data_IF_977938795033
#
_entry.id   IF_977938795033
#
_cell.length_a   1.000
_cell.length_b   1.000
_cell.length_c   1.000
_cell.angle_alpha   90.00
_cell.angle_beta   90.00
_cell.angle_gamma   90.00
#
_symmetry.space_group_name_H-M   'P 1'
#
loop_
_entity.id
_entity.type
_entity.pdbx_description
1 polymer ?
#
# COMPACT_ATOMS: atom_id res chain seq x y z
N UNK A 1 -0.10 12.75 13.05
CA UNK A 1 -0.33 14.55 13.66
C UNK A 1 -0.64 14.56 14.96
N UNK A 2 -0.79 13.19 15.84
CA UNK A 2 -0.15 13.16 17.24
C UNK A 2 0.75 13.05 17.40
N UNK A 3 1.95 12.37 16.60
CA UNK A 3 3.45 12.10 16.59
C UNK A 3 4.36 13.70 16.45
N UNK A 4 3.77 14.69 15.60
CA UNK A 4 3.65 15.60 15.57
C UNK A 4 3.45 17.22 16.17
N UNK A 5 2.96 16.65 17.73
CA UNK A 5 2.31 16.95 18.61
C UNK A 5 1.17 17.36 18.65
N UNK A 6 -0.04 17.29 17.64
CA UNK A 6 -1.51 17.59 17.88
C UNK A 6 -1.83 16.78 19.11
N UNK A 7 -3.02 17.47 20.08
CA UNK A 7 -3.76 17.39 20.55
C UNK A 7 -5.02 16.45 20.74
N UNK A 8 -5.45 17.49 19.34
CA UNK A 8 -6.77 17.29 19.27
C UNK A 8 -6.75 16.92 17.55
N UNK A 9 -7.88 16.06 17.00
CA UNK A 9 -7.71 15.57 15.67
C UNK A 9 -9.22 15.69 15.27
N UNK A 10 -9.55 16.51 14.22
CA UNK A 10 -10.99 16.07 13.33
C UNK A 10 -11.04 15.64 12.39
N UNK A 11 -11.40 14.38 11.91
CA UNK A 11 -10.87 13.79 10.93
C UNK A 11 -12.33 13.95 10.30
N UNK A 12 -13.01 15.32 9.91
CA UNK A 12 -14.16 16.08 9.07
C UNK A 12 -14.78 14.89 8.21
N UNK A 13 -13.64 15.37 7.19
CA UNK A 13 -14.20 14.55 5.76
C UNK A 13 -14.18 12.99 5.74
N UNK A 14 -13.13 12.53 6.24
CA UNK A 14 -13.49 10.64 6.45
C UNK A 14 -14.79 11.06 7.64
N UNK A 15 -15.07 11.31 8.21
CA UNK A 15 -17.04 11.05 8.95
C UNK A 15 -17.84 10.95 8.08
N UNK A 16 -17.36 12.06 7.16
CA UNK A 16 -18.56 12.47 6.03
C UNK A 16 -18.52 11.45 5.17
N UNK A 17 -17.58 11.05 4.90
CA UNK A 17 -17.27 9.87 3.86
C UNK A 17 -17.55 8.85 4.32
N UNK A 18 -17.68 7.92 5.45
CA UNK A 18 -18.32 7.14 6.10
C UNK A 18 -20.02 7.25 6.12
N UNK A 19 -20.27 8.58 6.37
CA UNK A 19 -21.48 8.70 5.86
C UNK A 19 -22.42 8.68 4.45
N UNK A 20 -21.56 9.09 3.80
CA UNK A 20 -21.91 8.79 2.14
C UNK A 20 -21.84 7.42 1.82
N UNK A 21 -20.55 6.72 2.15
CA UNK A 21 -20.59 4.92 2.31
C UNK A 21 -21.78 4.63 2.86
N UNK A 22 -22.38 4.60 3.58
CA UNK A 22 -23.51 3.72 4.50
C UNK A 22 -24.32 4.13 4.09
N UNK A 23 -24.93 5.71 2.79
CA UNK A 23 -26.04 6.07 2.40
C UNK A 23 -25.75 5.49 0.69
N UNK A 24 -24.60 4.91 0.30
CA UNK A 24 -24.84 4.02 -1.12
C UNK A 24 -25.45 3.44 -1.46
N UNK A 25 -25.89 3.02 -2.73
CA UNK A 25 -27.11 2.11 -3.11
C UNK A 25 -25.89 0.47 -3.13
N UNK A 26 -24.92 0.43 -3.23
CA UNK A 26 -24.03 -0.84 -3.12
C UNK A 26 -23.97 -1.37 -2.16
N UNK A 27 -23.96 -0.14 -0.28
CA UNK A 27 -24.45 -1.22 0.88
C UNK A 27 -25.67 -1.40 1.33
N UNK A 28 -26.37 -0.49 0.75
CA UNK A 28 -28.04 -0.14 0.94
C UNK A 28 -28.47 -1.78 0.49
N UNK A 29 -28.20 -2.11 -0.74
CA UNK A 29 -28.43 -3.56 -1.56
C UNK A 29 -27.78 -4.78 -0.97
N UNK A 30 -26.10 -4.27 -0.01
CA UNK A 30 -25.70 -5.42 0.78
C UNK A 30 -26.51 -5.93 1.83
N UNK A 31 -26.76 -4.82 2.49
CA UNK A 31 -27.68 -4.93 4.00
C UNK A 31 -29.20 -5.65 3.05
N UNK A 32 -29.61 -5.63 2.48
CA UNK A 32 -31.04 -5.62 1.43
C UNK A 32 -30.76 -7.35 1.55
N UNK A 33 -29.90 -7.43 0.71
CA UNK A 33 -28.83 -9.12 0.24
C UNK A 33 -29.22 -10.13 1.83
N UNK A 34 -28.69 -9.18 3.16
CA UNK A 34 -28.02 -10.11 4.16
C UNK A 34 -26.62 -10.43 4.24
N UNK A 35 -25.61 -9.60 3.19
CA UNK A 35 -24.43 -9.43 3.03
C UNK A 35 -23.32 -8.69 4.22
N UNK A 36 -24.21 -8.13 4.95
CA UNK A 36 -24.12 -7.07 6.02
C UNK A 36 -25.14 -6.64 6.54
N UNK A 37 -24.49 -6.26 8.01
CA UNK A 37 -25.74 -6.14 9.22
C UNK A 37 -26.32 -4.60 9.26
N UNK A 38 -27.25 -4.47 9.54
CA UNK A 38 -28.03 -2.98 9.11
C UNK A 38 -27.31 -2.77 10.28
N UNK A 39 -26.27 -0.88 9.80
CA UNK A 39 -25.67 -0.64 10.99
C UNK A 39 -26.25 1.12 10.88
N UNK A 40 -26.19 1.62 11.96
CA UNK A 40 -26.67 3.27 11.54
C UNK A 40 -25.31 4.14 11.10
N UNK A 41 -25.37 5.46 10.70
CA UNK A 41 -24.68 6.21 10.34
C UNK A 41 -23.97 6.31 11.59
N UNK A 42 -24.07 6.79 12.52
CA UNK A 42 -23.81 6.98 13.51
C UNK A 42 -22.73 5.64 14.20
N UNK A 43 -22.83 4.22 14.18
CA UNK A 43 -22.03 3.48 14.08
C UNK A 43 -20.71 3.43 13.76
N UNK A 44 -21.31 3.17 12.18
CA UNK A 44 -20.19 3.36 11.32
C UNK A 44 -19.07 4.58 11.47
N UNK A 45 -19.56 5.76 11.86
CA UNK A 45 -18.52 7.10 12.13
C UNK A 45 -18.08 6.54 13.78
N UNK A 46 -18.66 5.82 14.49
CA UNK A 46 -17.92 5.54 15.98
C UNK A 46 -17.06 4.28 15.46
N UNK A 47 -17.57 3.26 15.37
CA UNK A 47 -16.51 2.18 14.09
C UNK A 47 -14.73 2.65 13.77
N UNK A 48 -15.21 4.06 12.83
CA UNK A 48 -14.12 4.49 12.63
C UNK A 48 -12.82 5.54 13.08
N UNK A 49 -14.22 5.50 14.15
CA UNK A 49 -12.88 6.38 15.67
C UNK A 49 -12.45 5.10 16.27
N UNK A 50 -12.86 4.25 16.67
CA UNK A 50 -12.56 3.08 17.16
C UNK A 50 -11.34 2.67 16.42
N UNK A 51 -11.46 2.47 15.22
CA UNK A 51 -10.55 1.89 14.00
C UNK A 51 -8.98 2.62 14.50
N UNK A 52 -9.32 3.79 14.62
CA UNK A 52 -8.08 5.04 14.56
C UNK A 52 -7.22 4.97 16.16
N UNK A 53 -8.29 4.35 16.68
CA UNK A 53 -8.00 4.99 18.49
C UNK A 53 -7.20 3.42 18.48
N UNK A 54 -7.40 1.98 18.33
CA UNK A 54 -6.91 0.81 18.02
C UNK A 54 -5.70 0.72 17.48
N UNK A 55 -5.48 1.43 15.99
CA UNK A 55 -4.10 1.89 15.28
C UNK A 55 -3.46 3.02 16.07
N UNK A 56 -3.69 3.71 17.17
CA UNK A 56 -2.98 4.21 18.05
C UNK A 56 -2.24 3.64 18.49
N UNK A 57 -3.17 3.10 19.55
CA UNK A 57 -2.85 1.99 20.70
C UNK A 57 -1.90 1.07 20.11
N UNK A 58 -1.77 0.21 18.72
CA UNK A 58 -0.92 -0.63 17.95
C UNK A 58 0.52 0.27 18.34
N UNK A 59 0.33 1.36 17.57
CA UNK A 59 1.37 2.01 17.34
C UNK A 59 2.32 2.32 18.69
N UNK A 60 1.73 2.96 19.69
CA UNK A 60 2.45 3.49 20.95
C UNK A 60 2.63 2.12 21.66
N UNK A 61 2.14 0.68 21.52
CA UNK A 61 2.66 -0.66 21.86
C UNK A 61 3.62 -1.27 21.59
N UNK A 62 3.57 -0.98 19.70
CA UNK A 62 5.08 -1.30 19.11
C UNK A 62 6.40 -0.65 19.54
N UNK A 63 6.07 0.64 19.90
CA UNK A 63 7.34 1.55 20.41
C UNK A 63 7.34 1.03 21.61
N UNK A 64 6.91 0.61 22.88
CA UNK A 64 6.84 0.42 24.09
C UNK A 64 6.76 2.10 25.14
N UNK A 65 5.94 2.88 24.36
CA UNK A 65 5.34 3.85 24.75
C UNK A 65 3.95 3.76 25.82
N UNK A 66 3.76 3.76 26.86
CA UNK A 66 2.63 3.94 27.68
C UNK A 66 1.98 5.16 27.97
N UNK A 67 2.68 6.32 27.60
CA UNK A 67 2.39 7.45 28.05
C UNK A 67 1.89 8.31 26.32
N UNK A 68 0.86 8.77 26.30
CA UNK A 68 0.82 9.66 24.86
C UNK A 68 1.46 10.98 24.41
N UNK A 69 2.18 11.31 25.35
CA UNK A 69 2.77 13.04 25.43
C UNK A 69 4.55 12.57 25.18
N UNK A 70 4.55 11.47 25.22
CA UNK A 70 5.69 11.07 24.84
C UNK A 70 6.23 10.52 23.39
N UNK A 71 4.84 10.47 23.04
CA UNK A 71 4.81 10.04 21.53
C UNK A 71 4.53 11.28 20.58
N UNK A 72 4.29 12.61 21.12
CA UNK A 72 4.10 13.74 20.72
C UNK A 72 4.96 14.44 20.81
N UNK A 73 5.61 15.06 19.46
CA UNK A 73 7.01 15.90 19.11
C UNK A 73 7.85 14.92 19.21
N UNK A 74 7.65 13.51 19.38
CA UNK A 74 9.14 12.86 19.78
C UNK A 74 10.29 12.69 18.30
N UNK A 75 10.03 13.40 17.30
CA UNK A 75 11.03 13.59 16.15
C UNK A 75 11.50 12.28 15.58
N UNK A 76 10.58 11.10 15.80
CA UNK A 76 10.84 10.09 14.64
C UNK A 76 10.96 9.51 13.76
N UNK A 77 10.39 10.52 12.63
CA UNK A 77 9.51 10.51 11.45
C UNK A 77 11.30 11.13 10.46
N UNK A 78 11.40 10.03 9.49
CA UNK A 78 11.77 11.09 8.64
C UNK A 78 10.66 11.29 7.04
N UNK A 79 11.49 12.40 6.50
CA UNK A 79 10.71 13.00 4.86
C UNK A 79 11.54 12.01 4.04
N UNK A 80 10.68 11.79 2.81
CA UNK A 80 11.03 11.57 1.47
C UNK A 80 10.97 12.43 1.09
N UNK A 81 11.57 12.64 -0.30
CA UNK A 81 10.95 13.74 -1.33
C UNK A 81 10.44 15.03 -1.29
N UNK A 82 11.19 15.61 -0.09
CA UNK A 82 11.11 17.06 0.23
C UNK A 82 11.85 17.89 0.18
N UNK A 83 12.25 18.52 -0.37
CA UNK A 83 12.89 19.90 -0.27
C UNK A 83 13.83 20.38 1.52
N UNK A 84 14.73 21.36 1.35
CA UNK A 84 15.04 22.19 3.26
C UNK A 84 13.95 23.02 3.04
N UNK A 85 13.63 23.81 1.62
CA UNK A 85 12.80 24.88 1.72
C UNK A 85 11.41 24.10 2.91
N UNK A 86 10.48 23.24 2.12
CA UNK A 86 9.37 22.69 2.96
C UNK A 86 10.14 22.53 4.26
N UNK A 87 11.16 21.55 4.48
CA UNK A 87 11.12 21.14 5.56
C UNK A 87 11.93 22.42 6.96
N UNK A 88 12.19 23.13 6.39
CA UNK A 88 12.43 24.20 7.55
C UNK A 88 11.51 24.98 7.85
N UNK A 89 10.55 25.33 6.93
CA UNK A 89 8.97 25.97 6.66
C UNK A 89 7.94 24.91 7.80
N UNK A 90 7.74 23.92 7.55
CA UNK A 90 6.46 23.40 8.09
C UNK A 90 6.94 22.38 8.96
N UNK A 91 8.24 21.26 8.37
CA UNK A 91 8.75 19.94 9.42
C UNK A 91 10.31 20.10 10.19
N UNK A 92 10.43 21.60 10.58
CA UNK A 92 11.37 21.72 11.41
C UNK A 92 11.66 20.34 12.20
N UNK A 93 13.03 19.97 12.00
CA UNK A 93 13.97 18.83 13.07
C UNK A 93 13.69 17.59 12.70
N UNK A 94 12.87 17.81 11.23
CA UNK A 94 12.53 16.10 10.43
C UNK A 94 13.56 15.82 9.55
N UNK A 95 14.06 14.98 9.78
CA UNK A 95 15.68 14.35 8.38
C UNK A 95 14.23 14.63 7.18
N UNK A 96 15.48 14.93 6.37
CA UNK A 96 15.30 14.24 5.01
C UNK A 96 16.40 14.14 4.46
N UNK A 97 16.58 13.19 3.79
CA UNK A 97 18.74 12.45 3.48
C UNK A 97 18.75 12.76 2.22
N UNK A 98 17.55 12.59 1.36
CA UNK A 98 17.38 12.55 -0.38
C UNK A 98 17.58 13.90 -0.55
N UNK A 99 16.23 15.06 -0.28
CA UNK A 99 15.59 16.35 -0.38
C UNK A 99 14.67 15.43 -1.59
N UNK A 100 14.39 16.52 -2.05
CA UNK A 100 12.79 16.37 -3.02
C UNK A 100 12.21 17.97 -3.42
N UNK A 101 11.33 17.81 -3.63
CA UNK A 101 10.44 19.22 -3.99
C UNK A 101 10.03 20.56 -2.96
N UNK A 102 10.44 21.43 -3.65
CA UNK A 102 10.35 22.81 -3.76
C UNK A 102 9.01 22.89 -3.03
N UNK A 103 8.90 24.26 -2.43
CA UNK A 103 7.40 24.54 -2.35
C UNK A 103 6.43 25.50 -3.16
N UNK A 104 7.19 25.20 -4.26
CA UNK A 104 6.44 25.45 -5.75
C UNK A 104 6.05 24.65 -5.98
N UNK A 105 6.50 23.72 -6.40
CA UNK A 105 6.61 21.98 -6.76
C UNK A 105 5.14 21.53 -6.01
N UNK A 106 5.26 21.73 -4.61
CA UNK A 106 4.23 21.15 -3.37
C UNK A 106 2.80 21.65 -3.74
N UNK A 107 2.77 23.40 -4.41
CA UNK A 107 1.95 24.12 -4.24
C UNK A 107 1.46 23.79 -5.92
N UNK A 108 2.22 23.23 -6.55
CA UNK A 108 1.72 22.74 -8.35
C UNK A 108 0.96 21.55 -7.93
N UNK A 109 1.33 20.85 -7.40
CA UNK A 109 1.17 19.43 -7.40
C UNK A 109 -0.55 19.71 -6.82
N UNK A 110 -0.74 20.33 -5.63
CA UNK A 110 -1.75 20.64 -4.86
C UNK A 110 -2.97 21.45 -5.75
N UNK A 111 -2.15 22.45 -6.76
CA UNK A 111 -3.54 22.97 -7.22
C UNK A 111 -3.81 22.07 -8.80
N UNK A 112 -3.17 20.99 -8.86
CA UNK A 112 -4.11 19.66 -9.91
C UNK A 112 -4.28 19.15 -9.56
N UNK A 113 -4.76 18.44 -8.12
CA UNK A 113 -5.56 18.24 -7.96
C UNK A 113 -6.98 19.02 -7.47
N UNK A 114 -6.78 20.16 -7.60
CA UNK A 114 -7.64 21.20 -6.83
C UNK A 114 -8.74 21.18 -8.29
N UNK A 115 -7.79 21.58 -9.44
CA UNK A 115 -8.28 21.41 -10.38
C UNK A 115 -8.97 20.41 -11.23
N UNK A 116 -8.78 19.13 -10.92
CA UNK A 116 -8.86 17.77 -10.95
C UNK A 116 -10.17 17.74 -10.31
N UNK A 117 -10.67 18.14 -8.98
CA UNK A 117 -11.66 17.59 -8.23
C UNK A 117 -12.78 18.78 -8.49
N UNK A 118 -12.39 19.83 -8.77
CA UNK A 118 -13.77 21.16 -9.37
C UNK A 118 -13.02 21.39 -10.78
N UNK A 119 -13.51 20.50 -11.85
CA UNK A 119 -13.52 20.84 -12.97
C UNK A 119 -14.30 22.25 -13.74
N UNK A 120 -14.75 22.98 -12.94
CA UNK A 120 -15.56 24.09 -13.81
C UNK A 120 -16.98 24.07 -14.27
N UNK A 121 -17.25 24.78 -14.57
CA UNK A 121 -19.51 24.70 -14.58
C UNK A 121 -19.60 23.85 -15.79
N UNK A 122 -18.50 23.32 -16.92
CA UNK A 122 -18.67 22.89 -17.95
C UNK A 122 -18.84 21.32 -18.09
N UNK A 123 -18.30 20.50 -16.72
CA UNK A 123 -17.70 19.36 -17.01
C UNK A 123 -18.49 18.52 -15.74
N UNK A 124 -19.04 17.72 -16.05
CA UNK A 124 -19.57 16.50 -14.70
C UNK A 124 -18.86 16.23 -13.67
N UNK A 125 -18.49 16.62 -12.68
CA UNK A 125 -17.69 16.61 -11.34
C UNK A 125 -17.13 14.75 -11.92
N UNK A 126 -15.72 15.17 -12.09
CA UNK A 126 -15.14 14.01 -12.87
C UNK A 126 -15.24 12.88 -11.12
N UNK A 127 -15.18 11.78 -12.19
CA UNK A 127 -14.91 10.58 -10.66
C UNK A 127 -13.65 10.16 -10.92
N UNK A 128 -13.71 10.14 -9.27
CA UNK A 128 -12.44 9.80 -9.07
C UNK A 128 -11.22 8.36 -10.11
N UNK A 129 -10.78 9.11 -11.06
CA UNK A 129 -10.05 7.94 -11.44
C UNK A 129 -9.51 6.40 -10.89
N UNK A 130 -9.48 5.55 -11.18
CA UNK A 130 -8.74 4.57 -11.28
C UNK A 130 -7.66 4.12 -12.20
N UNK A 131 -6.53 4.23 -11.17
CA UNK A 131 -5.43 4.55 -11.85
C UNK A 131 -5.01 2.62 -11.67
N UNK A 132 -5.37 2.21 -10.98
CA UNK A 132 -5.16 0.43 -11.27
C UNK A 132 -4.16 0.46 -10.48
N UNK A 133 -3.34 1.06 -9.06
CA UNK A 133 -2.46 1.02 -8.41
C UNK A 133 -2.47 0.04 -6.80
N UNK A 134 -3.99 -0.10 -6.90
CA UNK A 134 -4.16 -1.35 -5.83
C UNK A 134 -4.90 -2.68 -6.27
N UNK A 135 -5.63 -2.12 -7.21
CA UNK A 135 -6.15 -3.90 -8.10
C UNK A 135 -5.68 -3.97 -9.64
N UNK A 136 -5.74 -4.55 -9.89
CA UNK A 136 -5.18 -4.93 -11.37
C UNK A 136 -6.69 -4.55 -12.02
N UNK A 137 -6.44 -3.52 -13.14
CA UNK A 137 -7.37 -3.31 -13.87
C UNK A 137 -6.86 -2.82 -15.40
N UNK A 138 -7.61 -3.53 -16.46
CA UNK A 138 -6.99 -3.62 -18.04
C UNK A 138 -6.70 -2.56 -18.49
N UNK A 139 -5.51 -1.97 -19.09
CA UNK A 139 -4.96 -0.91 -19.84
C UNK A 139 -4.74 -0.20 -18.81
N UNK A 140 -4.68 -0.23 -17.48
CA UNK A 140 -3.45 0.51 -16.51
C UNK A 140 -2.16 -0.11 -15.71
N UNK A 141 -2.16 0.84 -14.42
CA UNK A 141 -0.83 0.16 -13.95
C UNK A 141 -0.69 -1.68 -14.37
N UNK A 142 0.16 -2.12 -14.83
CA UNK A 142 0.89 -3.45 -14.97
C UNK A 142 1.29 -4.03 -13.10
N UNK A 143 0.53 -5.07 -12.83
CA UNK A 143 0.96 -5.58 -11.82
C UNK A 143 1.76 -6.74 -12.37
N UNK A 144 2.99 -7.22 -11.65
CA UNK A 144 3.90 -8.54 -11.68
C UNK A 144 2.79 -9.83 -10.92
N UNK A 145 1.99 -9.86 -10.14
CA UNK A 145 1.23 -10.77 -9.76
C UNK A 145 -0.23 -10.45 -10.58
N UNK A 146 -0.73 -10.60 -11.76
CA UNK A 146 -2.06 -10.94 -12.08
C UNK A 146 -2.89 -11.84 -12.61
N UNK A 147 -3.83 -12.05 -12.92
CA UNK A 147 -4.73 -13.12 -12.64
C UNK A 147 -4.22 -14.04 -13.84
N UNK A 148 -3.09 -13.68 -14.87
CA UNK A 148 -2.97 -14.50 -16.06
C UNK A 148 -1.87 -15.51 -15.67
N UNK A 149 -0.93 -14.58 -15.04
CA UNK A 149 0.39 -15.41 -14.23
C UNK A 149 0.18 -16.42 -13.46
N UNK A 150 -1.16 -16.21 -12.29
CA UNK A 150 -1.63 -16.58 -11.27
C UNK A 150 -2.31 -18.09 -11.73
N UNK A 151 -2.91 -18.17 -12.91
CA UNK A 151 -3.83 -19.36 -14.14
C UNK A 151 -2.76 -20.21 -14.24
N UNK A 152 -1.50 -19.52 -14.62
CA UNK A 152 -0.32 -20.28 -15.67
C UNK A 152 0.38 -20.78 -14.47
N UNK A 153 0.39 -20.47 -13.48
CA UNK A 153 1.13 -21.40 -13.00
C UNK A 153 0.21 -22.19 -12.07
N UNK A 154 -1.06 -22.06 -11.75
CA UNK A 154 -1.97 -23.12 -11.08
C UNK A 154 -2.02 -24.52 -11.65
N UNK A 155 -1.83 -24.35 -13.50
CA UNK A 155 -2.31 -25.58 -14.32
C UNK A 155 -0.58 -25.91 -14.60
N UNK A 156 0.50 -25.66 -14.35
CA UNK A 156 1.91 -26.03 -14.60
C UNK A 156 1.94 -26.36 -13.53
N UNK A 157 1.30 -25.94 -12.00
CA UNK A 157 1.57 -26.93 -10.95
C UNK A 157 0.68 -28.04 -10.71
N UNK A 158 -0.61 -28.07 -11.34
CA UNK A 158 -1.61 -28.76 -11.47
C UNK A 158 -2.72 -28.76 -10.01
N UNK A 159 -2.53 -27.28 -10.01
CA UNK A 159 -3.75 -26.75 -8.90
C UNK A 159 -5.22 -27.22 -9.16
N UNK A 160 -6.31 -27.82 -7.98
CA UNK A 160 -7.68 -27.58 -9.12
C UNK A 160 -7.63 -29.01 -9.68
N UNK A 161 -6.48 -29.94 -9.62
CA UNK A 161 -7.25 -31.40 -10.18
C UNK A 161 -6.99 -31.59 -11.36
N UNK A 162 -6.37 -30.58 -11.88
CA UNK A 162 -5.43 -30.61 -13.07
C UNK A 162 -3.98 -31.30 -13.13
N UNK A 163 -3.74 -32.32 -14.06
CA UNK A 163 -2.34 -32.98 -14.12
C UNK A 163 -1.07 -31.93 -14.20
N UNK A 164 0.37 -31.84 -14.15
CA UNK A 164 1.02 -30.86 -14.09
C UNK A 164 1.43 -31.10 -15.37
N UNK A 165 1.86 -30.17 -15.67
CA UNK A 165 1.98 -29.77 -16.94
C UNK A 165 3.12 -29.38 -17.64
N UNK A 166 4.10 -29.20 -18.88
CA UNK A 166 5.35 -28.54 -18.79
C UNK A 166 5.25 -27.86 -19.73
N UNK A 167 3.64 -27.63 -20.58
CA UNK A 167 3.93 -27.02 -21.63
C UNK A 167 3.37 -25.49 -20.87
N UNK A 168 2.45 -25.36 -19.89
CA UNK A 168 2.23 -24.33 -18.79
C UNK A 168 2.73 -23.94 -17.82
N UNK A 169 4.41 -24.94 -17.32
CA UNK A 169 5.36 -24.60 -17.11
C UNK A 169 6.41 -23.28 -18.18
N UNK A 170 6.37 -23.94 -19.11
CA UNK A 170 6.91 -23.55 -20.17
C UNK A 170 6.34 -21.85 -20.77
N UNK A 171 5.27 -21.67 -20.61
CA UNK A 171 4.22 -20.71 -20.82
C UNK A 171 4.46 -19.97 -19.57
N UNK A 172 4.48 -20.57 -18.35
CA UNK A 172 4.45 -19.30 -17.16
C UNK A 172 6.00 -18.68 -17.39
N UNK A 173 6.63 -19.48 -17.48
CA UNK A 173 7.93 -18.86 -17.10
C UNK A 173 8.38 -17.77 -18.75
N UNK A 174 8.12 -18.06 -20.03
CA UNK A 174 7.74 -16.74 -20.76
C UNK A 174 7.35 -15.75 -20.47
N UNK A 175 5.87 -15.99 -19.79
CA UNK A 175 5.08 -14.63 -19.38
C UNK A 175 5.73 -14.28 -18.01
N UNK A 176 6.63 -14.48 -17.37
CA UNK A 176 7.62 -14.11 -16.55
C UNK A 176 8.71 -13.13 -16.80
N UNK A 177 9.27 -13.61 -17.89
CA UNK A 177 10.48 -13.30 -18.81
C UNK A 177 10.15 -12.27 -19.45
N UNK A 178 8.97 -11.97 -20.27
CA UNK A 178 8.52 -11.08 -21.32
C UNK A 178 7.90 -9.89 -20.30
N UNK A 179 7.10 -9.96 -19.05
CA UNK A 179 6.33 -8.82 -17.94
C UNK A 179 7.54 -7.85 -18.37
N UNK A 180 6.60 -6.92 -18.56
CA UNK A 180 7.00 -5.41 -17.94
C UNK A 180 8.19 -5.24 -16.74
N UNK A 181 9.08 -4.50 -16.78
CA UNK A 181 9.65 -4.35 -15.37
C UNK A 181 9.11 -3.64 -14.14
N UNK A 182 8.45 -3.93 -13.20
CA UNK A 182 7.57 -3.54 -12.54
C UNK A 182 8.42 -3.00 -11.10
N UNK A 183 9.97 -3.31 -10.59
CA UNK A 183 10.70 -2.64 -9.94
C UNK A 183 11.79 -2.53 -9.94
N UNK A 184 12.45 -2.08 -9.21
CA UNK A 184 13.97 -1.85 -9.73
C UNK A 184 15.00 -2.88 -9.59
N UNK A 185 14.66 -3.91 -9.22
CA UNK A 185 15.56 -5.43 -8.88
C UNK A 185 15.46 -5.41 -10.78
N UNK A 186 14.14 -5.75 -11.46
CA UNK A 186 13.81 -6.18 -12.89
C UNK A 186 15.05 -5.88 -13.49
N UNK A 187 15.74 -4.21 -13.12
CA UNK A 187 16.33 -3.71 -13.68
C UNK A 187 18.33 -4.02 -13.89
N UNK A 188 18.64 -4.92 -12.66
CA UNK A 188 19.78 -5.58 -11.72
C UNK A 188 20.04 -6.84 -12.49
N UNK A 189 20.85 -7.06 -12.62
CA UNK A 189 21.48 -8.80 -12.92
C UNK A 189 22.26 -9.15 -11.83
N UNK A 190 22.79 -10.72 -11.34
CA UNK A 190 22.89 -11.21 -10.68
C UNK A 190 24.68 -11.43 -11.09
N UNK A 191 25.80 -10.37 -10.53
CA UNK A 191 27.24 -10.51 -10.97
C UNK A 191 27.61 -11.33 -10.53
N UNK A 192 28.40 -12.60 -10.28
CA UNK A 192 29.58 -12.87 -9.55
C UNK A 192 30.61 -13.07 -9.77
N UNK A 193 31.37 -12.95 -8.90
CA UNK A 193 33.21 -12.96 -9.59
C UNK A 193 33.71 -14.12 -8.79
N UNK A 194 32.95 -14.70 -8.43
CA UNK A 194 33.43 -16.63 -7.76
C UNK A 194 33.62 -17.40 -8.97
N UNK A 195 34.35 -18.54 -8.62
CA UNK A 195 34.54 -19.57 -10.07
C UNK A 195 32.69 -20.33 -9.14
N UNK A 196 32.00 -20.99 -10.45
CA UNK A 196 31.49 -21.90 -10.12
C UNK A 196 31.34 -23.17 -9.33
N UNK A 197 30.62 -23.62 -8.21
CA UNK A 197 30.56 -24.45 -7.35
C UNK A 197 29.81 -25.65 -7.76
N UNK A 198 30.60 -26.67 -7.38
CA UNK A 198 29.53 -27.92 -7.41
C UNK A 198 28.28 -28.11 -6.93
N UNK A 199 27.52 -28.39 -7.75
CA UNK A 199 25.93 -29.11 -7.26
C UNK A 199 25.71 -29.17 -6.18
N UNK A 200 26.20 -30.21 -6.04
CA UNK A 200 26.57 -30.63 -4.24
C UNK A 200 26.64 -29.97 -3.00
N UNK A 201 27.88 -29.18 -3.64
CA UNK A 201 28.01 -27.45 -2.69
C UNK A 201 26.90 -27.00 -2.57
N UNK A 202 25.74 -27.08 -3.14
CA UNK A 202 24.64 -25.88 -3.08
C UNK A 202 24.25 -25.95 -2.02
N UNK A 203 23.68 -25.24 -0.96
CA UNK A 203 22.70 -25.33 -0.14
C UNK A 203 21.08 -25.92 0.07
N UNK A 204 20.77 -26.48 0.82
CA UNK A 204 19.44 -27.79 0.69
C UNK A 204 18.33 -26.54 0.62
N UNK A 205 17.01 -27.12 -0.28
CA UNK A 205 16.27 -25.79 -0.29
C UNK A 205 15.71 -26.34 1.26
N UNK A 206 15.95 -26.97 2.64
CA UNK A 206 15.10 -27.11 3.88
C UNK A 206 16.43 -26.35 4.30
N UNK A 207 17.68 -25.67 4.73
CA UNK A 207 18.46 -25.31 5.23
C UNK A 207 18.36 -23.71 4.58
N UNK A 208 18.14 -23.50 3.11
CA UNK A 208 17.48 -22.23 2.82
C UNK A 208 16.29 -21.58 3.92
N UNK A 209 15.12 -22.80 3.46
CA UNK A 209 14.40 -22.02 3.92
C UNK A 209 14.49 -22.19 4.99
N UNK A 210 14.72 -22.60 6.79
CA UNK A 210 14.96 -22.63 7.88
C UNK A 210 15.59 -20.96 8.05
N UNK A 211 16.98 -20.90 7.27
CA UNK A 211 17.57 -19.79 7.56
C UNK A 211 16.55 -18.12 7.26
N UNK A 212 15.55 -18.15 6.15
CA UNK A 212 15.00 -17.20 5.38
C UNK A 212 13.93 -17.60 6.25
N UNK A 213 13.51 -18.63 7.07
CA UNK A 213 12.09 -18.26 8.11
C UNK A 213 12.02 -16.86 9.13
N UNK A 214 11.03 -16.12 8.63
CA UNK A 214 10.48 -15.05 9.66
C UNK A 214 9.72 -15.31 10.47
N UNK A 215 9.37 -14.61 11.39
CA UNK A 215 8.42 -15.10 12.69
C UNK A 215 7.58 -14.22 11.84
N UNK A 216 6.69 -14.08 12.74
CA UNK A 216 5.61 -13.36 13.05
C UNK A 216 5.95 -11.37 12.89
N UNK A 217 5.08 -11.18 12.17
CA UNK A 217 5.89 -9.63 11.65
C UNK A 217 5.46 -8.11 12.28
N UNK A 218 4.49 -8.48 13.30
CA UNK A 218 4.13 -7.60 14.06
C UNK A 218 5.29 -6.77 15.02
N UNK A 219 6.22 -7.16 15.03
CA UNK A 219 7.46 -6.65 15.88
C UNK A 219 8.69 -6.95 15.24
N UNK A 220 8.95 -7.27 14.05
CA UNK A 220 9.97 -7.88 13.11
C UNK A 220 10.59 -6.97 12.82
#
# INVERSE_FOLDING_TARGET
LVGYGAHAVCPWLALETCRSWRKSPKVESAIKRGKMGDVSIEDVQMNFKNALNKGLKKILSKMGISLITSYQGAQIFECYGLGSEVIDTAFKGTVSRIGGLTMDEVASETHMFVQSAFPGEAEEMAKVEARGMFQVKPGLEYHGNNQEMSKLLHKAVGLGGSEKNDEFWSAYQAHRNDRPYTCLRDQLEIKSDRAPISVDEVESVTDICTRFCTGGMSLG
#
